data_IF_496779223798
#
_entry.id   IF_496779223798
#
_cell.length_a   1.000
_cell.length_b   1.000
_cell.length_c   1.000
_cell.angle_alpha   90.00
_cell.angle_beta   90.00
_cell.angle_gamma   90.00
#
_symmetry.space_group_name_H-M   'P 1'
#
loop_
_entity.id
_entity.type
_entity.pdbx_description
1 polymer ?
#
# COMPACT_ATOMS: atom_id res chain seq x y z
N UNK A 1 25.29 -19.78 -18.11
CA UNK A 1 23.96 -19.92 -17.93
C UNK A 1 24.09 -19.84 -16.36
N UNK A 2 23.72 -18.11 -15.57
CA UNK A 2 23.53 -18.40 -13.96
C UNK A 2 22.03 -18.16 -13.73
N UNK A 3 21.84 -19.22 -13.31
CA UNK A 3 20.17 -19.23 -12.82
C UNK A 3 20.13 -17.76 -11.44
N UNK A 4 19.88 -16.94 -12.24
CA UNK A 4 19.22 -16.03 -10.77
C UNK A 4 18.43 -16.64 -10.04
N UNK A 5 19.04 -16.64 -8.90
CA UNK A 5 18.16 -16.95 -7.58
C UNK A 5 17.38 -15.60 -7.51
N UNK A 6 16.04 -15.36 -7.41
CA UNK A 6 15.18 -14.54 -6.83
C UNK A 6 15.00 -14.91 -5.49
N UNK A 7 16.05 -14.20 -4.62
CA UNK A 7 15.92 -14.25 -3.64
C UNK A 7 15.04 -13.64 -2.88
N UNK A 8 13.90 -14.22 -1.98
CA UNK A 8 12.99 -13.79 -1.39
C UNK A 8 13.11 -12.27 -1.17
N UNK A 9 13.99 -11.66 -1.13
CA UNK A 9 13.86 -10.27 -0.11
C UNK A 9 13.80 -8.93 -1.30
N UNK A 10 13.93 -9.21 -2.81
CA UNK A 10 14.14 -8.36 -3.92
C UNK A 10 12.13 -8.35 -4.11
N UNK A 11 11.34 -10.05 -4.02
CA UNK A 11 10.25 -9.40 -3.98
C UNK A 11 9.40 -9.12 -2.99
N UNK A 12 9.82 -8.61 -1.28
CA UNK A 12 9.42 -8.34 -0.82
C UNK A 12 9.19 -6.85 -0.72
N UNK A 13 10.81 -6.59 -1.56
CA UNK A 13 10.91 -4.88 -1.39
C UNK A 13 10.08 -4.45 -2.68
N UNK A 14 10.07 -5.71 -3.72
CA UNK A 14 8.69 -4.85 -4.85
C UNK A 14 8.07 -4.67 -4.37
N UNK A 15 7.45 -5.15 -3.62
CA UNK A 15 6.01 -5.08 -2.66
C UNK A 15 5.82 -4.25 -1.90
N UNK A 16 6.56 -3.41 -1.34
CA UNK A 16 6.32 -2.73 -0.29
C UNK A 16 6.44 -1.44 -1.25
N UNK A 17 7.74 -0.97 -2.16
CA UNK A 17 7.58 0.10 -3.21
C UNK A 17 6.33 0.20 -3.66
N UNK A 18 5.93 -0.93 -4.49
CA UNK A 18 4.33 -0.75 -5.10
C UNK A 18 2.86 -0.36 -3.75
N UNK A 19 3.09 -0.72 -2.89
CA UNK A 19 2.73 -0.59 -1.39
C UNK A 19 2.37 1.45 -1.22
N UNK A 20 3.18 1.37 -0.87
CA UNK A 20 3.93 2.87 -0.87
C UNK A 20 3.19 3.81 -2.03
N UNK A 21 3.85 3.37 -3.23
CA UNK A 21 3.37 4.36 -4.43
C UNK A 21 2.09 4.54 -4.07
N UNK A 22 0.95 3.59 -4.33
CA UNK A 22 -0.23 3.43 -4.58
C UNK A 22 -0.75 4.38 -3.38
N UNK A 23 -0.10 4.15 -1.77
CA UNK A 23 -0.84 4.68 -0.63
C UNK A 23 -0.67 6.49 -0.86
N UNK A 24 0.34 6.50 -1.56
CA UNK A 24 0.67 8.18 -1.83
C UNK A 24 -0.21 8.48 -3.52
N UNK A 25 -0.81 7.84 -4.22
CA UNK A 25 -1.39 8.22 -5.17
C UNK A 25 -3.02 8.42 -4.81
N UNK A 26 -3.29 7.69 -3.32
CA UNK A 26 -4.67 7.40 -2.95
C UNK A 26 -4.80 8.98 -1.66
N UNK A 27 -3.47 9.83 -1.72
CA UNK A 27 -3.31 10.52 -0.56
C UNK A 27 -2.92 10.22 0.63
N UNK A 28 -2.64 9.17 0.75
CA UNK A 28 -1.88 8.90 2.51
C UNK A 28 -0.43 8.76 2.74
N UNK A 29 0.11 9.14 3.31
CA UNK A 29 1.39 10.08 3.45
C UNK A 29 2.05 8.64 4.69
N UNK A 30 1.20 8.97 5.47
CA UNK A 30 1.17 8.26 7.26
C UNK A 30 0.09 7.52 7.64
N UNK A 31 0.57 6.68 8.71
CA UNK A 31 -0.42 5.83 9.63
C UNK A 31 -1.36 6.51 10.18
N UNK A 32 -2.50 5.66 10.87
CA UNK A 32 -3.37 6.44 11.34
C UNK A 32 -2.70 6.72 12.92
N UNK A 33 -1.48 5.85 13.30
CA UNK A 33 -0.33 6.19 14.23
C UNK A 33 0.60 7.18 14.52
N UNK A 34 0.50 8.10 13.32
CA UNK A 34 1.67 9.20 12.54
C UNK A 34 3.07 8.52 12.60
N UNK A 35 3.53 7.16 12.11
CA UNK A 35 4.42 6.64 11.79
C UNK A 35 4.55 7.02 10.03
N UNK A 36 5.66 7.39 9.29
CA UNK A 36 5.60 7.53 8.01
C UNK A 36 5.38 5.71 7.37
N UNK A 37 5.44 6.06 5.55
CA UNK A 37 5.11 4.92 5.08
C UNK A 37 6.11 3.95 5.48
N UNK A 38 7.45 4.55 4.90
CA UNK A 38 8.75 3.25 5.21
C UNK A 38 9.02 2.87 6.32
N UNK A 39 8.21 3.41 7.48
CA UNK A 39 8.39 3.14 8.94
C UNK A 39 7.55 1.56 9.34
N UNK A 40 6.73 1.40 8.10
CA UNK A 40 5.70 0.26 8.03
C UNK A 40 6.46 -1.50 8.03
N UNK A 41 6.00 -2.35 8.80
CA UNK A 41 6.32 -3.77 7.81
C UNK A 41 5.46 -3.69 6.95
N UNK A 42 5.73 -4.79 5.77
CA UNK A 42 4.90 -5.29 4.55
C UNK A 42 3.34 -5.34 5.10
N UNK A 43 3.11 -6.27 6.35
CA UNK A 43 2.02 -6.46 6.62
C UNK A 43 1.14 -5.29 7.28
N UNK A 44 1.87 -3.63 7.67
CA UNK A 44 1.29 -2.88 8.20
C UNK A 44 0.54 -2.29 6.71
N UNK A 45 1.31 -2.21 5.31
CA UNK A 45 1.19 -1.50 4.17
C UNK A 45 -0.09 -2.05 3.87
N UNK A 46 0.22 -3.82 3.72
CA UNK A 46 -0.94 -3.81 3.13
C UNK A 46 -2.31 -3.94 3.40
N UNK A 47 -2.50 -3.86 4.85
CA UNK A 47 -3.60 -3.59 5.50
C UNK A 47 -4.12 -2.02 5.70
N UNK A 48 -2.99 -0.72 5.64
CA UNK A 48 -3.32 0.15 5.27
C UNK A 48 -3.83 0.49 4.04
N UNK A 49 -3.24 -0.20 3.05
CA UNK A 49 -3.61 -0.04 1.19
C UNK A 49 -5.12 -0.64 1.65
N UNK A 50 -5.60 -1.67 2.16
CA UNK A 50 -7.13 -2.35 1.96
C UNK A 50 -8.14 -1.11 2.92
N UNK A 51 -7.69 -0.75 3.87
CA UNK A 51 -8.61 0.17 4.41
C UNK A 51 -8.69 1.47 3.21
N UNK A 52 -7.33 2.17 2.92
CA UNK A 52 -7.72 3.10 2.45
C UNK A 52 -8.44 2.70 0.75
N UNK A 53 -8.47 1.84 0.17
CA UNK A 53 -9.29 1.48 -1.02
C UNK A 53 -10.76 1.05 -0.57
N UNK A 54 -10.64 0.85 0.34
CA UNK A 54 -12.46 0.50 0.91
C UNK A 54 -12.50 1.50 1.12
N UNK A 55 -12.26 2.49 2.19
CA UNK A 55 -12.71 3.72 1.99
C UNK A 55 -13.16 5.01 0.76
N UNK A 56 -12.31 4.72 0.15
CA UNK A 56 -12.21 5.00 -0.92
C UNK A 56 -13.56 4.47 -2.31
N UNK A 57 -13.39 3.62 -2.00
CA UNK A 57 -14.65 2.78 -2.73
C UNK A 57 -16.11 3.12 -2.44
N UNK A 58 -16.11 3.11 -0.85
CA UNK A 58 -17.58 3.88 -0.34
C UNK A 58 -17.90 5.42 -0.66
N UNK A 59 -16.46 6.05 -0.92
CA UNK A 59 -16.91 7.58 -1.09
C UNK A 59 -17.61 7.70 -2.56
N UNK A 60 -17.20 7.07 -3.56
CA UNK A 60 -17.56 6.83 -4.57
C UNK A 60 -18.86 6.35 -5.10
N UNK A 61 -19.07 5.29 -4.58
CA UNK A 61 -20.98 4.59 -4.37
C UNK A 61 -21.83 5.75 -3.62
N UNK A 62 -21.64 6.89 -2.76
CA UNK A 62 -22.19 7.80 -2.23
C UNK A 62 -22.71 9.21 -3.10
N UNK A 63 -21.95 8.73 -3.59
CA UNK A 63 -22.04 10.23 -5.19
C UNK A 63 -22.35 10.01 -6.07
N UNK A 64 -23.50 8.87 -6.62
CA UNK A 64 -24.21 8.26 -7.68
C UNK A 64 -25.70 8.22 -7.30
N UNK A 65 -26.41 9.14 -6.60
CA UNK A 65 -27.52 8.90 -5.65
C UNK A 65 -28.04 10.31 -5.24
N UNK A 66 -28.16 11.44 -5.73
CA UNK A 66 -28.97 12.62 -6.16
C UNK A 66 -29.95 12.76 -7.36
#
# INVERSE_FOLDING_TARGET
MVLSEKSTTDTVSERQDYLIHELIRYGQYESDDGRQLYELSLAELEWLHIKVKCDFGRKMTCEAGD
#
